data_IF_904244824479
#
_entry.id   IF_904244824479
#
_cell.length_a   1.000
_cell.length_b   1.000
_cell.length_c   1.000
_cell.angle_alpha   90.00
_cell.angle_beta   90.00
_cell.angle_gamma   90.00
#
_symmetry.space_group_name_H-M   'P 1'
#
loop_
_entity.id
_entity.type
_entity.pdbx_description
1 polymer ?
#
# COMPACT_ATOMS: atom_id res chain seq x y z
N UNK A 1 -7.94 -9.87 -1.98
CA UNK A 1 -7.63 -8.65 -3.11
C UNK A 1 -8.70 -8.26 -3.98
N UNK A 2 -8.45 -7.17 -4.46
CA UNK A 2 -9.12 -6.19 -5.71
C UNK A 2 -8.57 -7.06 -6.85
N UNK A 3 -9.34 -7.68 -7.93
CA UNK A 3 -8.89 -7.83 -9.03
C UNK A 3 -9.20 -7.04 -9.81
N UNK A 4 -7.79 -7.02 -11.19
CA UNK A 4 -6.78 -6.05 -11.92
C UNK A 4 -8.16 -5.60 -12.94
N UNK A 5 -9.48 -6.14 -12.77
CA UNK A 5 -10.50 -4.75 -13.44
C UNK A 5 -10.81 -3.93 -12.42
N UNK A 6 -10.88 -4.13 -11.53
CA UNK A 6 -11.23 -3.07 -10.15
C UNK A 6 -9.88 -2.15 -10.25
N UNK A 7 -9.01 -2.81 -9.86
CA UNK A 7 -7.64 -1.96 -9.86
C UNK A 7 -7.87 -0.72 -10.84
N UNK A 8 -7.86 -1.31 -12.29
CA UNK A 8 -8.31 -0.38 -13.44
C UNK A 8 -9.16 0.60 -13.38
N UNK A 9 -10.50 -0.16 -12.92
CA UNK A 9 -11.16 0.79 -12.34
C UNK A 9 -11.05 2.17 -11.42
N UNK A 10 -10.45 2.17 -10.42
CA UNK A 10 -10.10 2.98 -9.90
C UNK A 10 -9.08 3.72 -10.32
N UNK A 11 -8.04 3.34 -10.85
CA UNK A 11 -7.50 4.14 -11.41
C UNK A 11 -7.53 4.87 -12.83
N UNK A 12 -8.62 4.76 -13.22
CA UNK A 12 -8.72 5.12 -14.50
C UNK A 12 -10.02 6.50 -13.78
N UNK A 13 -10.26 6.44 -12.66
CA UNK A 13 -10.97 7.45 -11.96
C UNK A 13 -10.17 8.49 -10.89
N UNK A 14 -8.92 8.27 -10.77
CA UNK A 14 -7.86 9.18 -10.33
C UNK A 14 -7.41 8.24 -9.30
N UNK A 15 -8.56 7.34 -8.64
CA UNK A 15 -8.29 6.75 -6.93
C UNK A 15 -6.91 6.02 -6.22
N UNK A 16 -6.93 5.84 -5.40
CA UNK A 16 -6.08 5.45 -4.45
C UNK A 16 -6.29 4.19 -4.17
N UNK A 17 -5.77 2.97 -4.02
CA UNK A 17 -5.62 1.71 -3.32
C UNK A 17 -4.58 2.09 -2.01
N UNK A 18 -5.53 1.56 -0.59
CA UNK A 18 -4.45 1.31 0.61
C UNK A 18 -4.11 0.16 0.20
N UNK A 19 -2.67 0.13 0.99
CA UNK A 19 -2.32 -1.42 1.26
C UNK A 19 -2.15 -1.84 2.47
N UNK A 20 -3.16 -2.88 2.94
CA UNK A 20 -3.78 -3.45 4.27
C UNK A 20 -2.65 -4.21 4.88
N UNK A 21 -2.25 -4.26 6.12
CA UNK A 21 -1.19 -5.07 7.16
C UNK A 21 -2.12 -5.99 7.24
N UNK A 22 -3.22 -6.37 7.36
CA UNK A 22 -4.30 -7.45 7.75
C UNK A 22 -3.54 -8.73 6.92
N UNK A 23 -3.13 -9.98 7.69
CA UNK A 23 -2.63 -11.12 7.05
C UNK A 23 -2.94 -12.17 6.40
N UNK A 24 -4.01 -12.01 6.49
CA UNK A 24 -5.02 -12.95 5.68
C UNK A 24 -5.44 -12.23 4.41
N UNK A 25 -5.49 -10.87 4.16
CA UNK A 25 -5.42 -9.94 2.83
C UNK A 25 -3.92 -10.27 1.79
N UNK A 26 -3.19 -10.32 2.70
CA UNK A 26 -1.53 -10.51 1.88
C UNK A 26 -1.15 -11.75 1.72
N UNK A 27 -1.22 -12.44 2.42
CA UNK A 27 -1.30 -14.39 1.95
C UNK A 27 -2.23 -15.19 2.94
N UNK A 28 -2.97 -16.15 1.88
CA UNK A 28 -3.79 -17.57 2.97
C UNK A 28 -2.97 -18.14 4.27
N UNK A 29 -1.85 -18.03 3.73
CA UNK A 29 -0.49 -18.72 5.07
C UNK A 29 0.69 -17.96 4.53
N UNK A 30 1.59 -18.06 5.95
CA UNK A 30 2.79 -17.44 6.10
C UNK A 30 3.13 -16.01 5.94
N UNK A 31 2.06 -15.18 5.57
CA UNK A 31 1.81 -13.66 5.31
C UNK A 31 3.38 -12.83 5.83
N UNK A 32 4.26 -12.59 5.46
CA UNK A 32 5.45 -11.63 5.35
C UNK A 32 5.79 -10.29 4.89
N UNK A 33 6.33 -9.27 5.74
CA UNK A 33 6.55 -7.94 5.31
C UNK A 33 6.86 -7.92 3.74
N UNK A 34 7.65 -8.85 3.16
CA UNK A 34 8.09 -9.13 1.88
C UNK A 34 6.82 -9.55 1.16
N UNK A 35 5.75 -10.08 1.09
CA UNK A 35 4.79 -10.48 0.35
C UNK A 35 3.77 -9.31 0.52
N UNK A 36 3.90 -8.57 1.17
CA UNK A 36 3.05 -6.96 0.71
C UNK A 36 3.99 -6.43 0.43
N UNK A 37 4.97 -6.04 0.54
CA UNK A 37 5.93 -5.33 -0.63
C UNK A 37 5.87 -5.44 -2.19
N UNK A 38 5.63 -7.25 -1.79
CA UNK A 38 4.96 -7.75 -3.54
C UNK A 38 4.03 -7.25 -4.08
N UNK A 39 2.78 -7.10 -3.33
CA UNK A 39 1.58 -6.97 -3.60
C UNK A 39 1.43 -5.14 -4.15
N UNK A 40 2.53 -4.17 -3.45
CA UNK A 40 3.07 -3.34 -3.81
C UNK A 40 3.57 -3.23 -4.67
N UNK A 41 4.46 -3.87 -5.24
CA UNK A 41 5.13 -3.75 -6.43
C UNK A 41 4.02 -4.50 -7.95
N UNK A 42 3.56 -5.28 -7.50
CA UNK A 42 2.78 -5.66 -8.64
C UNK A 42 1.13 -4.62 -8.60
N UNK A 43 0.89 -4.61 -7.79
CA UNK A 43 0.17 -2.95 -8.06
C UNK A 43 0.81 -1.69 -8.75
N UNK A 44 1.89 -1.09 -8.44
CA UNK A 44 2.41 -0.14 -8.85
C UNK A 44 2.84 -0.65 -10.13
N UNK A 45 3.29 -1.97 -10.57
CA UNK A 45 3.24 -2.12 -12.37
C UNK A 45 2.34 -2.20 -13.26
N UNK A 46 1.34 -2.95 -11.67
CA UNK A 46 -0.03 -2.65 -12.95
C UNK A 46 -0.92 -1.17 -13.39
N UNK A 47 -1.00 -0.50 -11.66
CA UNK A 47 -1.78 0.70 -12.15
C UNK A 47 -0.96 2.42 -12.19
N UNK A 48 0.06 2.06 -11.92
CA UNK A 48 0.96 3.08 -11.51
C UNK A 48 1.29 3.22 -10.18
N UNK A 49 2.05 3.82 -9.64
CA UNK A 49 2.59 4.35 -8.01
C UNK A 49 1.54 5.12 -7.66
N UNK A 50 0.88 6.26 -8.50
CA UNK A 50 0.08 7.71 -8.17
C UNK A 50 -1.29 7.18 -7.61
N UNK A 51 -1.50 5.57 -7.66
CA UNK A 51 -2.50 5.11 -7.82
C UNK A 51 -3.03 3.93 -6.12
N UNK A 52 -1.41 3.82 -5.15
CA UNK A 52 -0.79 3.42 -3.86
C UNK A 52 -0.77 4.15 -3.13
N UNK A 53 -1.11 3.94 -1.90
CA UNK A 53 -1.47 4.41 -0.72
C UNK A 53 -0.81 3.52 0.23
N UNK A 54 -0.82 4.07 1.99
CA UNK A 54 -1.05 3.33 3.11
C UNK A 54 -2.91 3.27 3.85
N UNK A 55 -3.08 1.93 4.03
CA UNK A 55 -4.25 1.49 4.29
C UNK A 55 -4.21 0.57 5.62
N UNK A 56 -3.30 1.18 6.35
CA UNK A 56 -2.49 0.08 7.73
C UNK A 56 -3.58 -1.20 8.49
N UNK A 57 -4.43 -0.20 8.69
CA UNK A 57 -5.75 -1.03 9.26
C UNK A 57 -5.34 -1.05 10.75
N UNK A 58 -4.25 -0.63 10.99
CA UNK A 58 -4.03 -0.51 12.62
C UNK A 58 -4.99 -0.34 13.83
N UNK A 59 -4.80 -0.55 15.03
CA UNK A 59 -6.45 -0.84 16.06
C UNK A 59 -7.36 -1.49 14.91
N UNK A 60 -7.67 -1.83 13.75
CA UNK A 60 -8.78 -3.04 13.70
C UNK A 60 -8.76 -3.99 13.34
N UNK A 61 -7.21 -4.08 13.15
CA UNK A 61 -7.07 -5.97 13.01
C UNK A 61 -6.78 -7.00 14.45
N UNK A 62 -7.64 -8.35 13.76
CA UNK A 62 -6.90 -9.25 15.24
C UNK A 62 -5.55 -10.14 14.71
N UNK A 63 -5.21 -9.62 13.76
CA UNK A 63 -3.51 -10.73 13.26
C UNK A 63 -2.66 -9.43 12.87
N UNK A 64 -1.71 -9.43 12.92
CA UNK A 64 -0.54 -8.80 12.85
C UNK A 64 0.70 -9.66 11.94
N UNK A 65 1.57 -8.46 11.25
CA UNK A 65 2.88 -9.34 10.97
C UNK A 65 3.78 -8.67 11.78
N UNK A 66 4.54 -10.04 12.54
CA UNK A 66 5.61 -9.55 13.61
C UNK A 66 6.26 -8.24 13.46
N UNK A 67 6.54 -7.75 12.17
CA UNK A 67 7.75 -6.81 11.71
C UNK A 67 6.96 -5.53 11.20
N UNK A 68 5.51 -5.41 11.69
CA UNK A 68 4.58 -4.42 11.27
C UNK A 68 3.79 -4.29 12.52
N UNK A 69 4.17 -3.96 14.00
CA UNK A 69 2.36 -4.00 15.13
C UNK A 69 2.59 -3.18 15.35
N UNK A 70 3.51 -1.89 14.49
CA UNK A 70 2.27 -0.57 14.78
C UNK A 70 2.99 -0.02 13.98
N UNK A 71 2.14 1.62 14.15
CA UNK A 71 2.83 2.84 13.52
C UNK A 71 4.51 3.28 13.73
N UNK A 72 4.95 2.28 14.63
CA UNK A 72 6.58 2.37 15.03
C UNK A 72 7.42 1.91 13.93
N UNK A 73 6.66 1.43 13.21
CA UNK A 73 7.04 0.31 11.82
C UNK A 73 7.17 0.65 10.50
N UNK A 74 6.81 1.79 10.50
CA UNK A 74 6.79 2.53 9.33
C UNK A 74 7.43 3.19 7.75
N UNK A 75 8.81 3.26 9.11
CA UNK A 75 10.56 3.85 8.71
C UNK A 75 10.45 2.48 7.95
N UNK A 76 10.52 0.97 8.60
CA UNK A 76 10.85 0.05 7.78
C UNK A 76 10.31 -0.67 7.05
N UNK A 77 9.18 -0.38 6.61
CA UNK A 77 8.73 -0.71 5.60
C UNK A 77 8.53 0.35 4.16
N UNK A 78 9.48 1.40 4.22
CA UNK A 78 10.13 2.34 3.37
C UNK A 78 11.25 1.81 2.95
N UNK A 79 12.06 1.21 4.21
CA UNK A 79 13.07 0.92 3.66
C UNK A 79 12.71 -0.66 3.12
N UNK A 80 12.04 -1.53 3.17
CA UNK A 80 11.58 -2.60 2.39
C UNK A 80 11.37 -2.33 1.15
N UNK A 81 10.54 -0.80 0.50
CA UNK A 81 10.11 -0.34 -0.70
C UNK A 81 11.02 -0.11 -1.69
N UNK A 82 12.28 0.50 -0.87
CA UNK A 82 13.40 1.29 -1.64
C UNK A 82 13.94 -0.33 -2.08
N UNK A 83 14.53 -1.23 -0.84
CA UNK A 83 15.40 -2.43 -1.67
C UNK A 83 14.57 -3.02 -2.53
N UNK A 84 13.06 -3.38 -2.99
CA UNK A 84 12.33 -3.74 -3.92
C UNK A 84 12.60 -2.17 -5.02
N UNK A 85 13.53 -1.44 -5.36
CA UNK A 85 13.17 -0.93 -6.65
C UNK A 85 12.22 0.39 -6.54
N UNK A 86 11.58 1.01 -5.44
CA UNK A 86 10.85 2.28 -5.59
C UNK A 86 12.04 3.31 -4.98
N UNK A 87 11.91 4.41 -5.46
CA UNK A 87 12.68 5.20 -5.44
C UNK A 87 12.42 6.82 -4.32
N UNK A 88 12.65 7.00 -3.69
CA UNK A 88 12.75 8.25 -2.39
C UNK A 88 10.97 9.31 -3.29
N UNK A 89 11.00 9.71 -4.43
CA UNK A 89 10.28 10.31 -4.88
C UNK A 89 9.02 9.32 -4.96
N UNK A 90 8.50 8.20 -5.32
CA UNK A 90 8.04 7.15 -5.04
C UNK A 90 7.40 7.13 -4.35
N UNK A 91 8.39 6.64 -2.89
CA UNK A 91 7.71 6.02 -1.78
C UNK A 91 7.67 7.60 -1.09
N UNK A 92 7.75 8.58 -1.31
CA UNK A 92 7.00 9.68 -0.30
C UNK A 92 5.08 9.63 -1.06
N UNK A 93 5.46 9.18 -2.52
CA UNK A 93 3.91 9.12 -3.10
C UNK A 93 2.75 7.89 -2.00
N UNK A 94 3.67 7.20 -2.01
CA UNK A 94 3.23 5.89 -1.37
C UNK A 94 2.45 6.29 0.17
N UNK A 95 3.28 7.10 1.05
CA UNK A 95 3.61 7.53 2.72
C UNK A 95 2.25 8.18 2.62
N UNK A 96 1.92 9.15 1.54
CA UNK A 96 1.01 9.90 1.80
C UNK A 96 0.59 10.82 0.84
N UNK A 97 1.49 11.34 -0.48
CA UNK A 97 1.09 12.34 -1.21
C UNK A 97 0.25 11.84 -2.25
N UNK A 98 0.30 10.58 -2.41
CA UNK A 98 -1.17 10.16 -3.07
C UNK A 98 -2.56 10.42 -3.07
N UNK A 99 -3.04 9.94 -1.14
CA UNK A 99 -3.74 9.96 -0.52
C UNK A 99 -4.19 11.93 -0.49
N UNK A 100 -3.31 12.65 -0.09
CA UNK A 100 -3.13 13.82 0.06
C UNK A 100 -3.92 14.34 -1.03
N UNK A 101 -3.41 13.88 -2.73
CA UNK A 101 -3.89 14.48 -4.10
C UNK A 101 -5.58 14.09 -3.55
N UNK A 102 -5.75 13.11 -3.90
CA UNK A 102 -7.26 12.67 -3.73
C UNK A 102 -8.20 13.49 -2.67
N UNK A 103 -7.61 12.85 -1.67
CA UNK A 103 -8.32 14.41 -0.42
C UNK A 103 -8.81 15.85 -1.41
N UNK A 104 -7.48 16.37 -1.72
CA UNK A 104 -8.00 17.86 -2.49
C UNK A 104 -8.20 17.90 -3.43
N UNK A 105 -8.71 16.67 -4.48
CA UNK A 105 -9.18 16.70 -5.70
C UNK A 105 -10.91 16.65 -5.29
N UNK A 106 -11.37 16.03 -3.74
CA UNK A 106 -12.57 15.58 -3.45
C UNK A 106 -13.49 16.68 -2.81
N UNK A 107 -12.46 17.77 -2.20
CA UNK A 107 -13.13 18.17 -1.58
C UNK A 107 -12.72 20.06 -2.14
N UNK A 108 -12.74 20.10 -3.13
CA UNK A 108 -12.47 21.35 -4.29
C UNK A 108 -13.63 21.45 -4.53
#
# INVERSE_FOLDING_TARGET
NLRDIQLKCLRDKGGVIGLTFYPPFIKEKGATLDALVDHAVYIAGLIGVEHLGIGSDFDGMDMFLPELKDVTALPLLAERLFKCGFHDAEIKKILGENILRVIKDTIA
#
